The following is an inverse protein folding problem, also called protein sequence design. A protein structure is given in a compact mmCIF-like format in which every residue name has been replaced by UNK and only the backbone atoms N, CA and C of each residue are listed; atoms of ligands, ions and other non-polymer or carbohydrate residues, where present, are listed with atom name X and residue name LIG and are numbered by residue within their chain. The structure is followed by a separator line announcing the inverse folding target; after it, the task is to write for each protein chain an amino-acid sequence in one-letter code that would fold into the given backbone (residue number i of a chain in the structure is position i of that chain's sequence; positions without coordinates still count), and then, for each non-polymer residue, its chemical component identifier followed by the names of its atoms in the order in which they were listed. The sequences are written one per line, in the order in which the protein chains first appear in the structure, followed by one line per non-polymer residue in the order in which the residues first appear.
data_IF_300720324214
#
_entry.id   IF_300720324214
#
_cell.length_a   1.000
_cell.length_b   1.000
_cell.length_c   1.000
_cell.angle_alpha   90.00
_cell.angle_beta   90.00
_cell.angle_gamma   90.00
#
_symmetry.space_group_name_H-M   'P 1'
#
loop_
_entity.id
_entity.type
_entity.pdbx_description
1 polymer ?
#
# COMPACT_ATOMS: atom_id res chain seq x y z
N UNK A 1 1.56 -14.59 3.90
CA UNK A 1 1.16 -13.05 3.75
C UNK A 1 1.88 -12.47 2.17
N UNK A 2 0.51 -11.54 1.87
CA UNK A 2 0.66 -10.75 0.64
C UNK A 2 1.24 -9.23 0.58
N UNK A 3 1.31 -8.81 -0.72
CA UNK A 3 1.40 -7.12 -0.44
C UNK A 3 0.45 -7.37 -1.65
N UNK A 4 -0.54 -6.53 -1.26
CA UNK A 4 -1.64 -5.92 -2.65
C UNK A 4 -1.83 -4.81 -2.56
N UNK A 5 -2.14 -4.50 -4.36
CA UNK A 5 -2.40 -3.67 -4.92
C UNK A 5 -3.83 -2.99 -5.24
N UNK A 6 -4.03 -1.43 -4.96
CA UNK A 6 -5.14 -1.12 -4.94
C UNK A 6 -5.07 0.30 -5.95
N UNK A 7 -5.81 0.33 -7.29
CA UNK A 7 -5.10 1.81 -7.71
C UNK A 7 -4.87 1.19 -9.20
N UNK A 8 -4.35 2.62 -9.72
CA UNK A 8 -3.31 2.25 -11.01
C UNK A 8 -2.63 1.09 -11.26
N UNK A 9 -3.41 0.23 -12.17
CA UNK A 9 -2.64 -1.55 -12.72
C UNK A 9 -0.96 -0.90 -12.88
N UNK A 10 -0.65 0.10 -13.99
CA UNK A 10 0.57 0.40 -14.95
C UNK A 10 2.09 1.01 -14.07
N UNK A 11 1.19 1.91 -12.29
CA UNK A 11 1.97 2.19 -11.39
C UNK A 11 2.21 0.81 -10.65
N UNK A 12 1.96 0.03 -10.48
CA UNK A 12 1.71 -1.24 -10.16
C UNK A 12 2.30 -2.47 -10.30
N UNK A 13 2.60 -2.74 -12.24
CA UNK A 13 3.21 -3.58 -12.34
C UNK A 13 4.36 -2.55 -12.91
N UNK A 14 4.76 -1.58 -12.66
CA UNK A 14 6.69 -0.96 -12.30
C UNK A 14 6.86 -1.66 -11.11
N UNK A 15 5.79 -1.58 -9.87
CA UNK A 15 6.28 -1.36 -8.81
C UNK A 15 7.04 -2.97 -8.67
N UNK A 16 5.69 -3.51 -8.92
CA UNK A 16 6.06 -5.28 -8.75
C UNK A 16 7.18 -5.59 -9.63
N UNK A 17 7.65 -5.28 -10.31
CA UNK A 17 8.38 -5.31 -11.40
C UNK A 17 10.25 -5.07 -10.40
N UNK A 18 10.45 -4.12 -9.48
CA UNK A 18 11.23 -3.49 -8.56
C UNK A 18 11.36 -4.69 -7.29
N UNK A 19 10.04 -4.38 -7.00
CA UNK A 19 10.00 -5.44 -5.80
C UNK A 19 9.73 -6.54 -5.57
N UNK A 20 9.83 -7.64 -6.44
CA UNK A 20 9.66 -8.89 -6.75
C UNK A 20 10.98 -9.52 -6.35
N UNK A 21 11.69 -9.22 -7.05
CA UNK A 21 13.72 -9.47 -7.02
C UNK A 21 13.81 -10.04 -5.67
N UNK A 22 13.41 -8.50 -4.53
CA UNK A 22 14.01 -8.25 -3.43
C UNK A 22 13.25 -8.56 -1.81
N UNK A 23 11.91 -9.22 -2.76
CA UNK A 23 10.88 -9.72 -1.95
C UNK A 23 10.59 -10.93 -2.27
N UNK A 24 11.44 -11.77 -2.93
CA UNK A 24 10.98 -13.69 -3.45
C UNK A 24 10.00 -14.23 -3.05
N UNK A 25 10.04 -13.91 -1.60
CA UNK A 25 8.87 -15.08 -0.52
C UNK A 25 7.51 -14.06 -0.57
N UNK A 26 7.32 -13.13 -1.18
CA UNK A 26 6.20 -12.16 -0.95
C UNK A 26 5.20 -12.55 -1.91
N UNK A 27 3.90 -13.18 -1.56
CA UNK A 27 2.98 -12.88 -2.63
C UNK A 27 2.29 -11.55 -3.14
N UNK A 28 2.18 -10.83 -4.98
CA UNK A 28 1.78 -9.67 -5.41
C UNK A 28 0.71 -10.05 -5.48
N UNK A 29 -0.18 -9.16 -5.37
CA UNK A 29 -1.76 -9.46 -5.68
C UNK A 29 -2.18 -7.90 -6.33
N UNK A 30 -3.23 -7.60 -7.38
CA UNK A 30 -3.49 -6.47 -7.50
C UNK A 30 -5.28 -6.72 -7.92
N UNK A 31 -5.77 -5.60 -7.17
CA UNK A 31 -7.21 -5.74 -7.15
C UNK A 31 -7.63 -4.48 -7.53
N UNK A 32 -8.89 -4.79 -8.97
CA UNK A 32 -9.25 -3.95 -9.78
C UNK A 32 -10.08 -2.71 -8.72
N UNK A 33 -9.77 -1.67 -9.21
CA UNK A 33 -11.35 -0.79 -8.84
C UNK A 33 -12.71 -0.80 -8.39
N UNK A 34 -12.91 -1.86 -9.04
CA UNK A 34 -14.62 -2.92 -8.72
C UNK A 34 -14.28 -3.55 -7.76
N UNK A 35 -13.20 -4.68 -7.68
CA UNK A 35 -12.94 -5.65 -6.46
C UNK A 35 -12.21 -4.88 -5.21
N UNK A 36 -12.88 -5.60 -4.22
CA UNK A 36 -12.21 -5.04 -2.75
C UNK A 36 -11.06 -5.75 -2.70
N UNK A 37 -9.83 -5.21 -2.53
CA UNK A 37 -8.48 -5.81 -1.62
C UNK A 37 -9.10 -7.27 -0.97
N UNK A 38 -8.67 -8.16 -0.70
CA UNK A 38 -8.95 -9.62 -0.02
C UNK A 38 -8.08 -9.44 1.26
N UNK A 39 -7.98 -8.77 1.62
CA UNK A 39 -6.54 -8.81 3.07
C UNK A 39 -6.92 -9.50 4.50
N UNK A 40 -6.01 -10.20 4.78
CA UNK A 40 -5.81 -11.08 5.96
C UNK A 40 -5.35 -10.13 7.31
N UNK A 41 -4.96 -10.96 8.09
CA UNK A 41 -4.01 -10.22 9.08
C UNK A 41 -2.63 -10.78 8.72
N UNK A 42 -1.87 -9.71 8.84
CA UNK A 42 -0.64 -10.07 8.36
C UNK A 42 -0.29 -9.23 7.38
N UNK A 43 -0.95 -9.18 6.05
CA UNK A 43 -1.09 -8.39 4.82
C UNK A 43 -0.74 -7.16 4.50
N UNK A 44 -0.31 -6.54 3.55
CA UNK A 44 0.10 -5.16 3.38
C UNK A 44 -0.55 -4.70 2.27
N UNK A 45 -1.20 -3.88 2.46
CA UNK A 45 -1.93 -2.93 0.90
C UNK A 45 -1.05 -1.70 0.66
N UNK A 46 -0.84 -1.60 -0.90
CA UNK A 46 -0.25 -0.57 -1.20
C UNK A 46 -1.31 0.06 -1.78
N UNK A 47 -1.53 0.92 -2.00
CA UNK A 47 -2.80 2.02 -1.84
C UNK A 47 -2.56 3.28 -3.09
N UNK A 48 -3.28 3.70 -4.10
CA UNK A 48 -3.33 4.64 -4.68
C UNK A 48 -3.73 5.33 -4.34
N UNK A 49 -3.58 6.90 -3.93
CA UNK A 49 -3.89 7.60 -3.16
C UNK A 49 -5.62 8.56 -3.95
N UNK A 50 -6.01 8.28 -5.13
CA UNK A 50 -6.93 8.08 -5.97
C UNK A 50 -8.00 7.73 -5.31
N UNK A 51 -7.89 6.58 -4.88
CA UNK A 51 -8.54 5.52 -4.41
C UNK A 51 -8.70 5.30 -2.49
N UNK A 52 -8.24 6.00 -1.95
CA UNK A 52 -8.22 6.04 -0.34
C UNK A 52 -9.41 6.71 -0.07
N UNK A 53 -10.76 6.91 -0.58
CA UNK A 53 -11.55 7.42 0.49
C UNK A 53 -12.66 6.24 0.72
N UNK A 54 -12.40 5.61 -0.75
CA UNK A 54 -13.10 4.65 -0.83
C UNK A 54 -13.02 3.11 -0.11
N UNK A 55 -11.50 2.86 -0.06
CA UNK A 55 -10.82 1.99 1.21
C UNK A 55 -11.04 2.70 2.67
N UNK A 56 -11.23 4.28 3.30
CA UNK A 56 -12.01 4.10 4.33
C UNK A 56 -13.01 3.92 4.48
N UNK A 57 -14.22 4.58 3.26
CA UNK A 57 -15.71 3.77 3.29
C UNK A 57 -15.94 2.72 3.32
N UNK A 58 -15.30 1.39 2.67
CA UNK A 58 -15.11 0.11 2.90
C UNK A 58 -14.76 -0.45 4.41
N UNK A 59 -14.40 0.53 5.06
CA UNK A 59 -13.79 -0.51 6.01
C UNK A 59 -12.77 -1.50 6.13
N UNK A 60 -11.87 -1.60 5.09
CA UNK A 60 -10.62 -2.40 4.63
C UNK A 60 -9.64 -2.70 5.65
N UNK A 61 -9.98 -3.07 6.85
CA UNK A 61 -9.72 -3.04 8.08
C UNK A 61 -8.76 -4.46 8.52
N UNK A 62 -8.25 -4.88 7.56
CA UNK A 62 -7.85 -6.29 7.75
C UNK A 62 -6.42 -6.52 7.68
N UNK A 63 -6.09 -5.69 6.51
CA UNK A 63 -4.08 -5.18 6.80
C UNK A 63 -3.66 -4.38 7.92
N UNK A 64 -2.59 -5.03 8.23
CA UNK A 64 -1.57 -4.81 9.56
C UNK A 64 -0.91 -3.88 8.92
N UNK A 65 -0.51 -3.55 7.59
CA UNK A 65 0.38 -2.07 7.00
C UNK A 65 -0.37 -1.83 6.11
N UNK A 66 -0.77 -0.38 5.92
CA UNK A 66 -1.37 0.61 4.24
C UNK A 66 -0.18 1.65 4.02
N UNK A 67 0.18 1.29 2.78
CA UNK A 67 0.81 2.61 2.55
C UNK A 67 0.46 2.90 1.18
N UNK A 68 -0.37 4.55 1.35
CA UNK A 68 -0.52 5.29 0.70
C UNK A 68 0.21 6.04 -0.57
N UNK A 69 0.47 5.91 -1.98
CA UNK A 69 1.29 6.08 -2.94
C UNK A 69 0.38 7.34 -3.56
N UNK A 70 1.16 8.59 -4.29
CA UNK A 70 0.49 9.82 -4.86
C UNK A 70 1.74 10.57 -5.11
N UNK A 71 0.71 11.59 -5.95
CA UNK A 71 1.68 13.03 -5.86
C UNK A 71 2.18 14.46 -4.90
N UNK A 72 0.81 14.53 -4.12
CA UNK A 72 0.46 14.84 -2.72
C UNK A 72 -0.99 14.57 -2.11
N UNK A 73 -1.05 14.31 -0.79
CA UNK A 73 -2.17 14.82 -0.24
C UNK A 73 -2.07 15.90 0.58
N UNK A 74 -3.59 17.22 -0.07
CA UNK A 74 -3.43 17.96 0.86
C UNK A 74 -3.90 17.57 2.44
N UNK A 75 -3.30 18.51 3.24
CA UNK A 75 -2.86 18.25 4.92
C UNK A 75 -4.32 18.03 5.47
N UNK A 76 -4.82 18.24 5.23
CA UNK A 76 -6.51 17.19 5.68
C UNK A 76 -6.32 15.68 5.50
N UNK A 77 -5.97 15.05 4.12
CA UNK A 77 -6.16 13.86 3.74
C UNK A 77 -5.09 13.08 4.45
N UNK A 78 -3.80 13.89 5.12
CA UNK A 78 -2.78 12.98 5.34
C UNK A 78 -3.09 13.18 6.69
N UNK A 79 -3.80 13.82 7.48
CA UNK A 79 -4.46 13.31 8.61
C UNK A 79 -5.36 12.36 9.51
N UNK A 80 -5.91 12.02 7.92
CA UNK A 80 -7.00 10.73 8.10
C UNK A 80 -6.11 9.35 8.30
N UNK A 81 -4.56 9.54 7.64
CA UNK A 81 -3.35 8.64 7.89
C UNK A 81 -3.22 8.49 9.29
N UNK A 82 -2.90 9.65 9.59
CA UNK A 82 -2.04 9.62 10.98
C UNK A 82 -2.50 8.91 12.49
N UNK A 83 -3.62 8.87 12.42
CA UNK A 83 -4.69 8.73 13.33
C UNK A 83 -4.42 7.04 13.69
N UNK A 84 -4.12 5.94 12.63
CA UNK A 84 -4.60 4.48 12.80
C UNK A 84 -3.36 3.70 12.88
N UNK A 85 -2.20 4.77 12.79
CA UNK A 85 -0.53 3.93 13.00
C UNK A 85 -0.44 2.91 11.78
N UNK A 86 -1.20 2.09 11.04
CA UNK A 86 -0.89 1.09 10.42
C UNK A 86 -0.84 1.87 8.91
N UNK A 87 -1.13 2.96 8.67
CA UNK A 87 -1.24 3.88 7.26
C UNK A 87 0.07 5.10 7.60
N UNK A 88 0.55 4.98 6.09
CA UNK A 88 1.56 5.38 6.12
C UNK A 88 1.90 5.84 4.57
N UNK A 89 1.58 7.54 4.45
CA UNK A 89 1.58 7.94 2.83
C UNK A 89 3.35 8.49 2.70
N UNK A 90 3.31 7.62 1.16
CA UNK A 90 4.58 7.79 0.53
C UNK A 90 4.47 8.79 -0.29
N UNK A 91 5.01 9.46 -0.77
CA UNK A 91 5.26 10.59 -1.74
C UNK A 91 5.41 9.96 -3.17
N UNK A 92 5.29 9.98 -4.00
CA UNK A 92 5.92 9.28 -5.50
C UNK A 92 7.44 9.54 -5.80
N UNK A 93 7.69 10.66 -5.48
CA UNK A 93 8.41 11.40 -5.69
C UNK A 93 10.31 10.31 -4.16
N UNK A 94 9.62 9.84 -3.17
CA UNK A 94 10.01 9.16 -2.55
C UNK A 94 9.63 7.39 -2.48
N UNK A 95 9.08 6.85 -3.65
CA UNK A 95 8.28 5.87 -3.74
C UNK A 95 9.69 5.01 -3.66
N UNK A 96 10.25 4.99 -4.66
CA UNK A 96 11.87 3.63 -4.82
C UNK A 96 12.47 4.09 -3.95
N UNK A 97 12.91 4.96 -3.14
CA UNK A 97 13.85 4.98 -2.11
C UNK A 97 13.77 4.39 -0.43
N UNK A 98 11.91 4.65 -0.37
CA UNK A 98 11.39 4.32 0.84
C UNK A 98 10.35 3.15 0.79
N UNK A 99 9.79 2.86 0.03
CA UNK A 99 8.66 1.49 -0.39
C UNK A 99 9.73 0.29 0.41
N UNK A 100 10.81 -0.26 -0.49
CA UNK A 100 11.04 -1.31 -0.16
C UNK A 100 11.79 -1.59 1.44
N UNK A 101 12.72 -0.44 2.04
CA UNK A 101 13.20 -0.53 3.09
C UNK A 101 12.10 -0.33 4.47
N UNK A 102 10.80 0.00 3.87
CA UNK A 102 9.71 0.19 4.82
C UNK A 102 8.99 -1.31 4.97
N UNK A 103 9.21 -1.95 3.64
CA UNK A 103 8.20 -3.25 3.32
C UNK A 103 9.60 -4.00 4.45
N UNK A 104 10.63 -3.87 4.16
CA UNK A 104 11.80 -4.79 4.53
C UNK A 104 11.74 -4.92 5.68
N UNK A 105 11.61 -3.71 6.64
CA UNK A 105 11.23 -2.96 7.74
C UNK A 105 9.99 -4.04 8.52
N UNK A 106 9.02 -3.65 8.00
CA UNK A 106 7.86 -4.26 8.29
C UNK A 106 8.09 -6.12 8.25
N UNK A 107 8.58 -6.50 7.72
CA UNK A 107 8.56 -8.16 7.53
C UNK A 107 9.59 -8.50 8.23
N UNK A 108 10.53 -7.94 8.92
CA UNK A 108 11.35 -8.02 9.80
C UNK A 108 11.24 -8.54 11.42
N UNK A 109 9.57 -7.45 11.27
CA UNK A 109 8.97 -7.49 12.66
C UNK A 109 7.90 -8.88 12.99
N UNK A 110 7.75 -9.24 11.91
CA UNK A 110 6.32 -10.27 11.54
C UNK A 110 6.58 -11.24 11.22
#
# INVERSE_FOLDING_TARGET
MKIQFYGDRKLFEALEASLKPELSQVSFMYSNKDKEPALEEGDVLVLDCAYYKRVLDSGLNHASKVFVIGPYLDHYDMSAFSNEGRWQYLPLSQLESRLLPELKRFLDQH
#
